data_IF_033808109675
#
_entry.id   IF_033808109675
#
_cell.length_a   1.000
_cell.length_b   1.000
_cell.length_c   1.000
_cell.angle_alpha   90.00
_cell.angle_beta   90.00
_cell.angle_gamma   90.00
#
_symmetry.space_group_name_H-M   'P 1'
#
loop_
_entity.id
_entity.type
_entity.pdbx_description
1 polymer ?
#
# COMPACT_ATOMS: atom_id res chain seq x y z
N UNK A 1 -27.58 1.61 -1.56
CA UNK A 1 -26.00 1.78 -2.39
C UNK A 1 -25.77 0.69 -2.63
N UNK A 2 -25.88 -0.12 -3.74
CA UNK A 2 -25.18 -1.29 -4.24
C UNK A 2 -23.68 -1.72 -4.07
N UNK A 3 -23.29 -2.49 -3.05
CA UNK A 3 -22.01 -3.02 -2.50
C UNK A 3 -21.51 -3.88 -4.14
N UNK A 4 -22.08 -3.62 -5.16
CA UNK A 4 -21.57 -3.95 -6.44
C UNK A 4 -20.29 -3.26 -7.00
N UNK A 5 -19.75 -2.02 -6.42
CA UNK A 5 -18.64 -0.57 -6.84
C UNK A 5 -17.83 -0.43 -6.73
N UNK A 6 -16.35 -2.45 -7.08
CA UNK A 6 -16.27 -2.29 -7.74
C UNK A 6 -16.14 -2.95 -9.16
N UNK A 7 -15.75 -2.13 -10.00
CA UNK A 7 -15.90 -2.24 -11.77
C UNK A 7 -15.41 -3.55 -11.82
N UNK A 8 -15.61 -4.28 -12.47
CA UNK A 8 -15.44 -5.48 -13.35
C UNK A 8 -13.37 -5.36 -13.30
N UNK A 9 -13.06 -4.08 -14.44
CA UNK A 9 -11.68 -4.08 -13.99
C UNK A 9 -10.60 -4.03 -13.35
N UNK A 10 -11.24 -3.98 -11.83
CA UNK A 10 -10.97 -4.20 -10.39
C UNK A 10 -10.06 -5.44 -10.36
N UNK A 11 -10.70 -6.05 -10.47
CA UNK A 11 -9.98 -7.87 -10.23
C UNK A 11 -9.05 -8.03 -11.57
N UNK A 12 -9.46 -7.32 -13.08
CA UNK A 12 -8.04 -7.41 -13.67
C UNK A 12 -6.72 -6.46 -13.02
N UNK A 13 -6.83 -5.10 -12.46
CA UNK A 13 -6.04 -4.99 -11.66
C UNK A 13 -4.75 -5.53 -11.18
N UNK A 14 -5.41 -6.04 -10.01
CA UNK A 14 -5.27 -7.09 -9.20
C UNK A 14 -4.03 -8.24 -9.55
N UNK A 15 -4.60 -8.65 -10.72
CA UNK A 15 -4.15 -9.98 -11.50
C UNK A 15 -2.86 -9.38 -12.37
N UNK A 16 -2.98 -8.27 -12.44
CA UNK A 16 -1.52 -7.39 -13.30
C UNK A 16 -0.50 -7.00 -12.29
N UNK A 17 -0.94 -6.49 -11.12
CA UNK A 17 -0.19 -6.64 -9.62
C UNK A 17 0.85 -7.35 -9.70
N UNK A 18 -0.23 -8.78 -9.54
CA UNK A 18 0.49 -9.79 -8.74
C UNK A 18 1.65 -10.10 -9.84
N UNK A 19 1.20 -10.40 -11.33
CA UNK A 19 1.97 -10.96 -12.55
C UNK A 19 3.17 -9.99 -12.46
N UNK A 20 3.11 -8.26 -12.31
CA UNK A 20 4.14 -8.25 -11.81
C UNK A 20 5.39 -8.03 -10.92
N UNK A 21 4.80 -8.34 -9.34
CA UNK A 21 5.38 -8.87 -8.39
C UNK A 21 5.86 -10.36 -9.13
N UNK A 22 5.42 -11.08 -9.29
CA UNK A 22 6.35 -12.45 -9.78
C UNK A 22 7.26 -12.02 -10.93
N UNK A 23 6.47 -11.58 -11.99
CA UNK A 23 7.92 -10.78 -12.80
C UNK A 23 9.10 -10.20 -11.67
N UNK A 24 9.07 -9.64 -11.19
CA UNK A 24 10.01 -8.48 -10.07
C UNK A 24 10.66 -9.77 -9.09
N UNK A 25 10.36 -10.74 -8.62
CA UNK A 25 11.08 -12.06 -7.80
C UNK A 25 12.14 -12.35 -8.99
N UNK A 26 11.87 -12.81 -10.18
CA UNK A 26 12.85 -13.36 -10.95
C UNK A 26 13.61 -12.41 -11.44
N UNK A 27 13.70 -11.39 -11.16
CA UNK A 27 14.36 -10.23 -11.60
C UNK A 27 15.37 -9.68 -10.56
N UNK A 28 15.18 -9.92 -9.67
CA UNK A 28 15.85 -10.09 -8.17
C UNK A 28 16.71 -11.22 -8.41
N UNK A 29 16.51 -12.21 -8.71
CA UNK A 29 17.07 -13.08 -9.05
C UNK A 29 18.06 -13.44 -9.99
N UNK A 30 17.75 -12.58 -11.17
CA UNK A 30 18.80 -12.57 -12.35
C UNK A 30 20.00 -11.71 -12.22
N UNK A 31 19.22 -10.58 -11.09
CA UNK A 31 20.48 -9.64 -10.87
C UNK A 31 21.37 -10.64 -10.02
N UNK A 32 21.09 -11.35 -8.88
CA UNK A 32 22.20 -11.82 -8.13
C UNK A 32 22.34 -12.88 -8.67
N UNK A 33 22.12 -13.64 -9.18
CA UNK A 33 22.65 -15.38 -10.19
C UNK A 33 22.36 -14.79 -11.26
N UNK A 34 23.00 -14.69 -12.04
CA UNK A 34 22.74 -14.44 -13.69
C UNK A 34 22.75 -16.05 -14.48
N UNK A 35 23.46 -17.00 -13.84
CA UNK A 35 23.41 -18.47 -13.91
C UNK A 35 22.74 -18.92 -13.34
N UNK A 36 20.96 -18.97 -13.99
CA UNK A 36 19.84 -19.82 -13.57
C UNK A 36 20.24 -21.37 -12.70
N UNK A 37 20.46 -22.04 -13.52
CA UNK A 37 20.76 -23.48 -13.37
C UNK A 37 21.78 -23.56 -12.52
N UNK A 38 22.57 -22.87 -12.05
CA UNK A 38 23.63 -22.97 -10.80
C UNK A 38 22.79 -22.26 -9.70
N UNK A 39 22.12 -21.53 -9.56
CA UNK A 39 20.97 -20.55 -8.99
C UNK A 39 20.21 -21.91 -8.56
N UNK A 40 19.36 -22.64 -9.41
CA UNK A 40 18.09 -23.76 -9.07
C UNK A 40 18.96 -24.84 -8.27
N UNK A 41 20.28 -25.47 -9.22
CA UNK A 41 21.25 -26.16 -7.79
C UNK A 41 21.88 -26.13 -7.32
N UNK A 42 22.07 -24.53 -6.54
CA UNK A 42 22.62 -24.33 -5.10
C UNK A 42 21.59 -24.05 -4.44
N UNK A 43 20.32 -23.73 -4.68
CA UNK A 43 18.99 -23.71 -4.07
C UNK A 43 18.30 -24.80 -3.23
N UNK A 44 18.61 -25.94 -4.03
CA UNK A 44 18.08 -27.14 -3.58
C UNK A 44 18.98 -27.97 -2.72
N UNK A 45 20.79 -27.47 -2.25
CA UNK A 45 21.03 -27.55 -1.36
C UNK A 45 21.13 -26.83 -0.26
N UNK A 46 20.78 -25.23 -0.62
CA UNK A 46 20.72 -24.50 0.84
C UNK A 46 19.79 -24.56 1.61
N UNK A 47 20.06 -24.18 2.92
CA UNK A 47 19.67 -24.49 4.02
C UNK A 47 18.53 -23.86 4.49
N UNK A 48 16.93 -24.37 5.00
CA UNK A 48 16.32 -23.41 5.23
C UNK A 48 16.24 -22.20 5.93
N UNK A 49 16.86 -22.00 7.12
CA UNK A 49 17.56 -20.99 7.66
C UNK A 49 17.76 -19.51 6.70
N UNK A 50 18.24 -20.22 5.65
CA UNK A 50 18.61 -18.85 4.81
C UNK A 50 17.92 -18.13 4.39
N UNK A 51 16.47 -18.23 4.17
CA UNK A 51 15.18 -17.94 3.33
C UNK A 51 14.31 -17.84 4.38
N UNK A 52 14.32 -18.67 5.39
CA UNK A 52 12.94 -18.65 6.35
C UNK A 52 13.44 -17.37 7.49
N UNK A 53 14.65 -18.26 8.52
CA UNK A 53 15.08 -17.51 9.51
C UNK A 53 14.63 -15.74 9.62
N UNK A 54 14.19 -15.35 10.65
CA UNK A 54 13.87 -13.85 10.67
C UNK A 54 12.93 -13.34 9.51
N UNK A 55 12.30 -13.88 9.15
CA UNK A 55 11.47 -13.39 7.54
C UNK A 55 9.80 -14.22 8.23
N UNK A 56 10.02 -15.25 9.08
CA UNK A 56 8.87 -16.33 8.56
C UNK A 56 8.86 -16.73 10.19
N UNK A 57 7.88 -16.47 10.69
CA UNK A 57 7.18 -17.25 12.12
C UNK A 57 7.38 -18.31 12.15
N UNK A 58 7.44 -19.17 10.81
CA UNK A 58 7.35 -21.09 11.27
C UNK A 58 8.70 -21.35 11.77
N UNK A 59 9.80 -20.56 11.35
CA UNK A 59 11.39 -20.83 11.69
C UNK A 59 11.99 -20.13 12.88
N UNK A 60 11.54 -21.21 13.82
CA UNK A 60 11.43 -20.17 15.52
C UNK A 60 13.18 -20.31 16.02
N UNK A 61 13.73 -18.84 15.63
CA UNK A 61 15.58 -18.67 16.29
C UNK A 61 15.68 -17.48 16.87
N UNK A 62 16.59 -16.95 17.11
CA UNK A 62 16.78 -16.07 17.70
C UNK A 62 18.14 -15.33 16.48
N UNK A 63 18.00 -14.01 16.76
CA UNK A 63 19.14 -13.35 16.38
C UNK A 63 20.67 -13.25 16.33
N UNK A 64 20.51 -13.65 17.67
CA UNK A 64 21.91 -13.90 18.04
C UNK A 64 22.13 -15.82 17.46
N UNK A 65 21.66 -16.68 17.68
CA UNK A 65 22.11 -17.59 16.70
C UNK A 65 21.81 -17.51 15.05
N UNK A 66 21.57 -16.78 14.55
CA UNK A 66 21.27 -16.52 13.25
C UNK A 66 22.56 -16.08 13.07
N UNK A 67 23.35 -14.99 13.77
CA UNK A 67 24.43 -14.51 13.37
C UNK A 67 25.60 -15.15 13.66
N UNK A 68 25.52 -16.46 14.78
CA UNK A 68 26.32 -17.31 14.40
C UNK A 68 26.93 -18.55 13.03
N UNK A 69 25.17 -19.00 12.46
CA UNK A 69 24.97 -19.58 11.26
C UNK A 69 26.01 -18.83 10.44
N UNK A 70 25.42 -17.18 10.26
CA UNK A 70 25.70 -16.39 8.92
C UNK A 70 27.55 -16.20 9.42
N UNK A 71 28.36 -16.00 10.27
CA UNK A 71 29.73 -16.17 10.43
C UNK A 71 30.30 -17.52 9.79
N UNK A 72 29.18 -18.82 10.07
CA UNK A 72 30.05 -20.00 9.72
C UNK A 72 29.91 -20.17 8.40
N UNK A 73 29.24 -19.56 7.44
CA UNK A 73 29.43 -19.25 6.13
C UNK A 73 30.48 -19.27 5.62
N UNK A 74 31.22 -20.40 4.95
CA UNK A 74 32.40 -20.56 4.61
C UNK A 74 32.09 -20.24 2.81
N UNK A 75 33.18 -19.80 2.22
CA UNK A 75 33.25 -18.99 1.12
C UNK A 75 32.06 -18.14 0.44
N UNK A 76 32.25 -17.55 1.46
CA UNK A 76 30.28 -16.73 1.52
C UNK A 76 29.43 -17.40 0.19
N UNK A 77 29.46 -18.93 0.06
CA UNK A 77 28.02 -19.69 -0.35
C UNK A 77 26.39 -19.22 -0.19
N UNK A 78 26.20 -18.15 0.44
CA UNK A 78 24.82 -18.13 1.29
C UNK A 78 24.64 -16.66 0.98
N UNK A 79 25.74 -16.20 1.21
CA UNK A 79 25.43 -14.63 0.92
C UNK A 79 24.22 -13.94 -0.15
N UNK A 80 24.63 -14.35 -1.21
CA UNK A 80 23.68 -14.19 -2.06
C UNK A 80 21.95 -14.39 -1.65
N UNK A 81 22.06 -15.76 -1.73
CA UNK A 81 20.60 -15.97 -1.48
C UNK A 81 19.96 -15.24 0.01
N UNK A 82 20.88 -15.43 0.85
CA UNK A 82 20.48 -14.53 2.34
C UNK A 82 19.70 -12.95 1.48
N UNK A 83 20.79 -12.16 0.93
CA UNK A 83 20.01 -10.92 0.48
C UNK A 83 19.37 -11.34 -0.92
N UNK A 84 18.74 -12.07 -1.59
CA UNK A 84 17.93 -12.51 -2.53
C UNK A 84 16.60 -12.42 -1.75
N UNK A 85 16.51 -13.50 -0.57
CA UNK A 85 15.60 -13.48 0.16
C UNK A 85 15.28 -12.39 0.71
N UNK A 86 15.91 -11.08 1.43
CA UNK A 86 15.54 -9.80 2.20
C UNK A 86 14.53 -9.01 0.61
N UNK A 87 15.05 -9.08 -0.39
CA UNK A 87 14.48 -8.54 -1.52
C UNK A 87 13.68 -9.04 -1.88
N UNK A 88 13.14 -10.02 -2.07
CA UNK A 88 11.90 -11.01 -2.29
C UNK A 88 10.91 -10.92 -0.70
N UNK A 89 11.08 -10.66 0.27
CA UNK A 89 10.51 -10.35 0.94
C UNK A 89 9.70 -8.50 1.07
N UNK A 90 10.60 -7.96 0.50
CA UNK A 90 10.07 -6.80 0.05
C UNK A 90 9.15 -6.75 -0.88
N UNK A 91 9.06 -7.27 -1.31
CA UNK A 91 7.94 -7.67 -2.93
C UNK A 91 6.62 -8.55 -2.09
N UNK A 92 7.12 -9.52 -1.26
CA UNK A 92 6.10 -9.85 -0.25
C UNK A 92 5.02 -8.75 0.32
N UNK A 93 5.96 -7.92 0.92
CA UNK A 93 5.40 -6.93 1.68
C UNK A 93 4.07 -6.02 1.03
N UNK A 94 4.96 -5.82 -0.57
CA UNK A 94 3.94 -5.28 -1.46
C UNK A 94 2.71 -5.66 -2.13
N UNK A 95 2.71 -7.15 -2.31
CA UNK A 95 1.66 -7.94 -2.39
C UNK A 95 0.54 -7.69 -0.98
N UNK A 96 0.93 -7.83 0.12
CA UNK A 96 0.06 -8.31 1.08
C UNK A 96 -0.33 -6.74 1.27
N UNK A 97 0.30 -5.89 1.73
CA UNK A 97 -0.25 -4.30 1.52
C UNK A 97 -1.08 -3.86 0.65
N UNK A 98 -1.33 -4.66 -0.82
CA UNK A 98 -1.98 -4.18 -1.84
C UNK A 98 -3.67 -4.92 -1.71
N UNK A 99 -2.80 -6.18 -1.35
CA UNK A 99 -3.92 -6.85 -1.04
C UNK A 99 -4.91 -6.02 -0.03
N UNK A 100 -4.18 -5.73 1.11
CA UNK A 100 -5.16 -5.07 2.30
C UNK A 100 -5.84 -3.93 2.10
N UNK A 101 -5.35 -2.95 1.03
CA UNK A 101 -6.38 -1.94 0.26
C UNK A 101 -7.36 -2.38 0.17
N UNK A 102 -7.56 -3.51 -0.91
CA UNK A 102 -8.73 -4.28 -1.58
C UNK A 102 -10.01 -4.30 -0.17
N UNK A 103 -9.25 -5.28 0.64
CA UNK A 103 -9.91 -5.60 1.93
C UNK A 103 -10.72 -4.83 2.56
N UNK A 104 -9.78 -3.08 3.00
CA UNK A 104 -9.89 -2.71 3.73
C UNK A 104 -11.15 -1.24 2.73
N UNK A 105 -11.01 -1.52 1.59
CA UNK A 105 -12.05 -0.57 0.74
C UNK A 105 -13.46 -1.76 1.05
N UNK A 106 -13.50 -2.59 0.65
CA UNK A 106 -14.61 -3.63 1.21
C UNK A 106 -15.32 -3.19 2.23
N UNK A 107 -14.29 -3.52 3.16
CA UNK A 107 -14.80 -3.30 4.66
C UNK A 107 -15.76 -2.18 4.68
N UNK A 108 -14.91 -0.71 4.43
CA UNK A 108 -15.63 0.33 4.84
C UNK A 108 -16.85 0.46 4.53
N UNK A 109 -17.64 0.09 3.06
CA UNK A 109 -18.86 0.19 1.72
C UNK A 109 -19.66 -0.95 2.82
N UNK A 110 -19.12 -2.24 3.66
CA UNK A 110 -19.98 -2.92 4.71
C UNK A 110 -20.31 -2.47 5.69
N UNK A 111 -19.32 -1.86 5.92
CA UNK A 111 -19.74 -1.24 7.71
C UNK A 111 -20.54 0.14 7.19
N UNK A 112 -20.35 0.82 6.01
CA UNK A 112 -21.26 2.18 5.85
C UNK A 112 -22.50 1.95 5.57
N UNK A 113 -22.97 0.26 5.38
CA UNK A 113 -24.28 0.29 4.71
C UNK A 113 -25.52 -0.60 6.24
N UNK A 114 -24.16 -0.85 6.88
CA UNK A 114 -24.99 -1.34 8.32
C UNK A 114 -25.05 -0.35 9.36
N UNK A 115 -24.46 1.08 9.21
CA UNK A 115 -25.23 1.77 9.91
C UNK A 115 -26.92 2.24 10.02
N UNK A 116 -27.39 1.76 10.93
CA UNK A 116 -28.73 1.57 11.06
C UNK A 116 -29.69 3.18 11.39
N UNK A 117 -30.72 3.19 11.49
CA UNK A 117 -31.31 4.24 12.51
C UNK A 117 -32.26 2.56 13.38
N UNK A 118 -32.39 3.43 14.77
CA UNK A 118 -33.66 2.27 15.51
C UNK A 118 -34.68 2.92 15.73
N UNK A 119 -35.05 4.47 15.16
CA UNK A 119 -35.98 4.92 15.19
C UNK A 119 -37.40 5.12 13.82
N UNK A 120 -38.60 5.27 13.70
CA UNK A 120 -38.66 5.58 12.56
C UNK A 120 -38.74 6.95 12.93
N UNK A 121 -38.24 7.52 12.05
CA UNK A 121 -37.63 8.67 11.93
C UNK A 121 -38.76 9.49 10.37
N UNK A 122 -39.20 10.76 10.34
CA UNK A 122 -39.83 11.07 9.40
C UNK A 122 -38.76 11.51 8.07
N UNK A 123 -39.25 11.77 7.43
CA UNK A 123 -38.34 11.62 5.28
C UNK A 123 -37.53 13.26 6.08
N UNK A 124 -36.34 12.70 6.16
CA UNK A 124 -35.37 14.17 6.18
C UNK A 124 -33.59 13.96 5.97
N UNK A 125 -32.89 14.71 6.27
CA UNK A 125 -30.99 14.57 6.78
C UNK A 125 -30.96 14.01 8.19
N UNK A 126 -30.39 13.13 8.54
CA UNK A 126 -29.98 12.72 9.56
C UNK A 126 -28.34 12.54 9.97
N UNK A 127 -27.95 12.13 11.17
CA UNK A 127 -26.92 11.50 11.28
C UNK A 127 -26.68 10.72 12.29
N UNK A 128 -25.32 9.90 12.79
CA UNK A 128 -25.71 9.31 13.73
C UNK A 128 -24.14 9.07 14.34
N UNK A 129 -23.51 8.93 15.45
CA UNK A 129 -22.60 8.50 15.89
C UNK A 129 -22.41 7.27 16.96
N UNK A 130 -21.21 6.77 17.28
CA UNK A 130 -20.92 4.98 17.92
C UNK A 130 -20.40 4.29 17.14
N UNK A 131 -20.65 3.12 18.18
CA UNK A 131 -19.71 1.85 17.69
C UNK A 131 -19.71 1.73 16.01
N UNK A 132 -20.82 1.79 15.26
CA UNK A 132 -20.74 1.40 13.80
C UNK A 132 -20.75 2.77 13.45
N UNK A 133 -20.42 3.69 13.68
CA UNK A 133 -19.66 5.36 13.15
C UNK A 133 -18.30 5.12 13.34
N UNK A 134 -17.79 4.68 14.29
CA UNK A 134 -16.24 4.54 14.93
C UNK A 134 -15.92 3.01 13.53
N UNK A 135 -16.64 2.01 13.35
CA UNK A 135 -15.98 1.58 12.05
C UNK A 135 -16.05 1.01 10.86
N UNK A 136 -17.10 2.25 10.67
CA UNK A 136 -16.67 2.83 9.22
C UNK A 136 -15.44 3.98 9.24
N UNK A 137 -15.57 5.03 9.71
CA UNK A 137 -14.10 5.52 9.86
C UNK A 137 -12.78 4.67 10.27
N UNK A 138 -12.83 3.73 10.85
CA UNK A 138 -11.30 2.99 11.40
C UNK A 138 -11.27 2.40 10.14
N UNK A 139 -12.30 1.68 9.24
CA UNK A 139 -12.10 1.02 8.03
C UNK A 139 -11.15 2.37 7.03
N UNK A 140 -12.16 2.91 6.70
CA UNK A 140 -11.43 4.36 5.97
C UNK A 140 -10.17 4.55 6.28
N UNK A 141 -9.63 5.13 7.71
CA UNK A 141 -8.75 5.46 8.11
C UNK A 141 -7.41 4.67 7.90
N UNK A 142 -8.09 3.19 8.06
CA UNK A 142 -6.92 2.14 7.46
C UNK A 142 -6.34 2.10 6.00
N UNK A 143 -7.40 1.94 5.34
CA UNK A 143 -7.29 2.21 3.68
C UNK A 143 -6.57 3.62 3.66
N UNK A 144 -6.76 4.85 3.74
CA UNK A 144 -5.30 5.70 3.66
C UNK A 144 -4.53 5.28 4.37
N UNK A 145 -4.18 5.00 5.38
CA UNK A 145 -2.85 4.42 5.89
C UNK A 145 -2.02 3.62 5.40
N UNK A 146 -2.75 2.33 4.54
CA UNK A 146 -2.08 1.21 3.65
C UNK A 146 -1.93 1.75 2.76
N UNK A 147 -2.45 2.59 1.73
CA UNK A 147 -2.42 2.98 0.34
C UNK A 147 -1.06 3.50 0.87
N UNK A 148 -0.85 4.73 1.65
CA UNK A 148 0.52 5.74 1.75
C UNK A 148 1.72 4.45 1.92
N UNK A 149 1.61 3.34 2.92
CA UNK A 149 2.33 2.42 3.04
C UNK A 149 2.77 1.65 1.61
N UNK A 150 2.15 1.30 1.19
CA UNK A 150 2.19 0.99 -0.20
C UNK A 150 3.56 1.72 -0.85
N UNK A 151 2.94 2.97 -0.71
CA UNK A 151 3.93 3.90 -1.91
C UNK A 151 5.57 4.14 -0.50
N UNK A 152 5.25 3.77 0.26
CA UNK A 152 6.89 3.93 0.80
C UNK A 152 7.68 2.87 0.13
N UNK A 153 6.73 1.15 -0.14
CA UNK A 153 7.46 0.29 0.16
C UNK A 153 7.87 -0.08 -1.35
N UNK A 154 6.87 1.07 -2.44
CA UNK A 154 7.09 0.71 -3.88
C UNK A 154 8.31 1.41 -3.72
N UNK A 155 8.41 2.93 -3.28
CA UNK A 155 9.38 3.47 -3.19
C UNK A 155 10.79 3.07 -3.01
N UNK A 156 11.35 1.76 -2.17
CA UNK A 156 12.07 1.55 -1.51
C UNK A 156 12.81 0.07 -2.73
N UNK A 157 11.21 -0.33 -3.10
CA UNK A 157 11.78 -1.38 -4.15
C UNK A 157 12.58 -0.82 -5.97
N UNK A 158 11.54 0.28 -5.92
CA UNK A 158 12.35 1.00 -7.13
C UNK A 158 14.12 1.17 -6.80
N UNK A 159 13.75 1.90 -5.86
CA UNK A 159 15.09 2.30 -5.03
C UNK A 159 16.25 1.21 -5.08
N UNK A 160 15.88 0.40 -4.76
CA UNK A 160 16.80 -1.21 -4.50
C UNK A 160 17.56 -1.22 -5.62
N UNK A 161 16.57 -1.77 -6.73
CA UNK A 161 16.74 -1.94 -8.39
C UNK A 161 17.86 -1.08 -8.91
N UNK A 162 17.49 -0.12 -8.65
CA UNK A 162 18.19 1.18 -9.37
C UNK A 162 19.98 0.95 -8.53
N UNK A 163 19.90 0.66 -7.46
CA UNK A 163 20.99 0.46 -6.55
C UNK A 163 21.62 -0.72 -6.23
N UNK A 164 21.60 -2.02 -6.51
CA UNK A 164 21.98 -3.48 -6.47
C UNK A 164 23.40 -3.89 -6.38
N UNK A 165 23.94 -4.34 -5.21
CA UNK A 165 25.29 -4.54 -4.76
C UNK A 165 26.04 -5.16 -6.02
N UNK A 166 26.86 -5.13 -6.33
CA UNK A 166 27.70 -6.09 -7.52
C UNK A 166 29.00 -7.25 -7.06
N UNK A 167 28.59 -7.45 -5.71
CA UNK A 167 29.99 -7.80 -5.14
C UNK A 167 28.87 -8.76 -3.80
N UNK A 168 28.41 -10.01 -3.62
CA UNK A 168 28.06 -10.93 -2.56
C UNK A 168 29.32 -11.62 -2.13
N UNK A 169 30.03 -11.43 -1.52
CA UNK A 169 31.10 -12.06 -1.28
C UNK A 169 31.00 -11.89 0.34
N UNK A 170 29.85 -11.13 0.81
CA UNK A 170 29.66 -10.78 2.20
C UNK A 170 28.20 -10.75 2.31
N UNK A 171 27.56 -10.79 3.02
CA UNK A 171 25.79 -10.21 3.47
C UNK A 171 25.83 -8.72 3.40
N UNK A 172 25.30 -8.28 2.33
CA UNK A 172 24.77 -7.05 2.19
C UNK A 172 23.52 -6.82 2.80
N UNK A 173 24.02 -5.34 2.75
CA UNK A 173 23.03 -4.47 3.07
C UNK A 173 21.65 -3.71 2.25
N UNK A 174 20.61 -3.94 2.38
CA UNK A 174 19.84 -3.52 1.29
C UNK A 174 19.65 -1.96 1.51
N UNK A 175 20.12 -1.01 0.42
CA UNK A 175 20.31 0.20 0.20
C UNK A 175 18.83 1.26 0.44
N UNK A 176 17.53 0.33 0.98
CA UNK A 176 16.42 1.01 0.60
C UNK A 176 15.92 1.36 1.80
N UNK A 177 16.77 0.60 2.66
CA UNK A 177 15.84 0.24 4.24
C UNK A 177 15.24 1.53 4.77
N UNK A 178 16.01 3.06 4.62
CA UNK A 178 15.72 4.14 5.18
C UNK A 178 14.75 4.83 4.10
N UNK A 179 14.44 4.61 3.08
CA UNK A 179 13.91 4.79 2.29
C UNK A 179 12.45 5.22 2.20
N UNK A 180 11.81 6.24 1.75
CA UNK A 180 10.20 6.47 1.94
C UNK A 180 9.36 7.38 0.68
N UNK A 181 8.65 7.18 0.35
CA UNK A 181 7.71 7.91 -0.77
C UNK A 181 8.27 9.42 -1.00
N UNK A 182 8.86 9.96 0.17
CA UNK A 182 9.37 11.52 0.20
C UNK A 182 10.39 11.52 -0.77
N UNK A 183 11.04 10.72 -0.50
CA UNK A 183 12.28 10.42 -1.66
C UNK A 183 12.35 9.69 -2.41
N UNK A 184 10.71 9.86 -3.68
CA UNK A 184 10.70 9.31 -4.92
C UNK A 184 11.08 10.23 -6.09
N UNK A 185 11.65 11.58 -5.37
CA UNK A 185 12.57 12.52 -6.61
C UNK A 185 13.71 11.83 -6.88
N UNK A 186 14.26 11.00 -5.78
CA UNK A 186 15.70 10.49 -6.08
C UNK A 186 15.81 9.38 -6.89
N UNK A 187 14.23 8.61 -7.54
CA UNK A 187 14.21 7.92 -8.58
C UNK A 187 14.59 8.25 -9.85
N UNK A 188 15.76 7.96 -10.40
CA UNK A 188 16.14 8.52 -11.63
C UNK A 188 15.67 7.41 -12.90
N UNK A 189 16.19 5.88 -12.88
CA UNK A 189 16.01 5.31 -14.25
C UNK A 189 14.64 4.45 -14.35
N UNK A 190 13.47 5.01 -13.85
CA UNK A 190 11.97 4.55 -13.85
C UNK A 190 11.32 5.85 -14.44
N UNK A 191 10.66 5.89 -15.69
CA UNK A 191 9.90 6.61 -16.48
C UNK A 191 8.60 7.33 -15.75
N UNK A 192 8.64 8.46 -14.84
CA UNK A 192 7.39 8.71 -14.18
C UNK A 192 6.31 8.89 -14.63
N UNK A 193 5.88 8.80 -15.93
CA UNK A 193 4.67 8.74 -16.87
C UNK A 193 3.77 7.76 -16.48
N UNK A 194 2.13 8.53 -15.63
CA UNK A 194 1.07 7.54 -15.29
C UNK A 194 1.95 6.75 -13.72
N UNK A 195 2.73 6.55 -13.30
CA UNK A 195 3.02 5.83 -12.13
C UNK A 195 2.85 6.88 -10.41
N UNK A 196 2.71 6.15 -9.90
CA UNK A 196 2.57 6.17 -7.98
C UNK A 196 4.05 7.78 -8.38
N UNK A 197 4.89 8.07 -9.05
CA UNK A 197 6.19 9.27 -8.88
C UNK A 197 5.83 10.17 -9.11
N UNK A 198 4.81 10.46 -9.97
CA UNK A 198 4.35 11.66 -11.31
C UNK A 198 3.25 12.50 -9.97
N UNK A 199 3.47 13.25 -10.03
CA UNK A 199 2.30 14.37 -9.51
C UNK A 199 0.95 14.24 -9.63
N UNK A 200 0.15 13.77 -8.98
CA UNK A 200 -1.27 13.45 -9.39
C UNK A 200 -2.45 13.37 -7.58
N UNK A 201 -3.53 14.11 -8.24
CA UNK A 201 -4.65 14.78 -7.38
C UNK A 201 -4.53 13.51 -6.33
N UNK A 202 -4.82 12.42 -7.11
CA UNK A 202 -5.35 10.98 -5.89
C UNK A 202 -4.21 10.81 -4.89
N UNK A 203 -3.02 10.40 -5.73
CA UNK A 203 -1.83 10.35 -4.43
C UNK A 203 -1.88 11.34 -4.04
N UNK A 204 -1.68 12.68 -4.27
CA UNK A 204 -1.65 14.02 -3.11
C UNK A 204 -2.91 13.80 -2.24
N UNK A 205 -4.31 13.38 -2.62
CA UNK A 205 -5.03 13.27 -1.71
C UNK A 205 -5.08 12.32 -0.31
N UNK A 206 -4.10 11.22 -1.34
CA UNK A 206 -3.56 9.94 0.40
C UNK A 206 -2.67 10.49 0.97
N UNK A 207 -1.49 11.20 0.49
CA UNK A 207 -0.88 11.61 1.30
C UNK A 207 -0.99 12.68 1.91
N UNK A 208 -1.79 13.59 1.96
CA UNK A 208 -2.27 14.88 2.82
C UNK A 208 -3.39 14.49 3.78
N UNK A 209 -4.86 13.17 3.87
CA UNK A 209 -5.41 12.63 4.20
C UNK A 209 -5.03 11.65 5.05
N UNK A 210 -3.96 10.94 4.99
CA UNK A 210 -2.95 10.27 5.85
C UNK A 210 -2.32 10.95 6.53
N UNK A 211 -1.47 12.02 6.52
CA UNK A 211 -1.11 13.20 7.55
C UNK A 211 -1.67 13.34 8.07
N UNK A 212 -2.83 13.99 7.66
CA UNK A 212 -4.37 14.48 9.19
C UNK A 212 -4.81 13.61 9.72
N UNK A 213 -4.82 12.35 9.49
CA UNK A 213 -4.70 11.09 10.32
C UNK A 213 -3.80 10.54 11.42
N UNK A 214 -2.62 10.75 10.86
CA UNK A 214 -1.33 10.37 12.01
C UNK A 214 -1.00 11.71 13.07
N UNK A 215 -1.20 12.76 12.32
CA UNK A 215 -0.87 14.16 12.86
C UNK A 215 -2.18 14.62 14.14
N UNK A 216 -3.46 14.19 13.82
CA UNK A 216 -4.66 14.69 14.13
C UNK A 216 -5.42 13.91 14.61
N UNK A 217 -5.40 12.33 14.28
CA UNK A 217 -6.25 11.89 14.43
C UNK A 217 -7.56 11.35 14.11
N UNK A 218 -7.68 12.09 13.10
CA UNK A 218 -8.90 12.05 12.31
C UNK A 218 -9.48 13.03 11.24
N UNK A 219 -10.05 13.72 10.34
CA UNK A 219 -10.34 14.27 9.50
C UNK A 219 -11.60 15.08 9.97
N UNK A 220 -12.47 14.44 10.63
CA UNK A 220 -13.67 14.66 11.30
C UNK A 220 -13.55 14.43 13.14
N UNK A 221 -13.68 15.61 13.50
CA UNK A 221 -13.63 15.63 15.25
C UNK A 221 -14.88 14.72 15.91
N UNK A 222 -15.76 14.56 14.92
CA UNK A 222 -16.83 13.60 15.93
C UNK A 222 -17.27 13.21 14.57
N UNK A 223 -16.67 11.18 14.82
CA UNK A 223 -16.74 10.44 13.29
C UNK A 223 -18.51 10.47 13.35
N UNK A 224 -19.34 11.18 12.26
CA UNK A 224 -20.64 10.89 12.01
C UNK A 224 -20.81 10.40 10.80
N UNK A 225 -21.80 9.31 10.17
CA UNK A 225 -22.44 8.80 9.43
C UNK A 225 -23.56 9.77 9.03
N UNK A 226 -23.51 10.45 7.74
CA UNK A 226 -25.47 10.94 8.00
C UNK A 226 -25.95 9.68 7.08
N UNK A 227 -27.11 10.05 6.89
CA UNK A 227 -28.18 9.41 6.31
C UNK A 227 -29.66 10.29 6.13
N UNK A 228 -30.18 9.92 4.54
CA UNK A 228 -31.23 10.47 4.30
C UNK A 228 -32.07 9.48 4.04
N UNK A 229 -33.63 9.65 4.67
CA UNK A 229 -34.65 8.95 4.69
C UNK A 229 -35.89 9.43 3.43
N UNK A 230 -36.47 9.10 2.97
CA UNK A 230 -37.48 8.92 2.17
C UNK A 230 -38.09 7.55 1.88
N UNK A 231 -39.64 8.33 2.24
CA UNK A 231 -41.05 6.79 2.76
C UNK A 231 -40.19 5.99 3.42
N UNK A 232 -39.80 6.94 4.78
CA UNK A 232 -39.29 6.07 5.94
C UNK A 232 -38.16 5.08 5.54
N UNK A 233 -37.34 4.88 4.47
CA UNK A 233 -36.42 4.14 4.68
C UNK A 233 -35.13 5.24 3.73
N UNK A 234 -34.03 4.29 4.64
CA UNK A 234 -32.76 4.62 4.46
C UNK A 234 -32.16 4.48 2.67
N UNK A 235 -32.74 5.66 2.19
CA UNK A 235 -32.23 5.90 0.40
C UNK A 235 -30.55 6.06 0.48
N UNK A 236 -29.83 6.67 1.36
CA UNK A 236 -28.53 6.81 1.44
C UNK A 236 -27.56 6.82 2.46
N UNK A 237 -26.33 6.99 2.76
CA UNK A 237 -25.58 6.69 3.50
C UNK A 237 -24.37 7.24 3.53
N UNK A 238 -23.42 8.71 4.07
CA UNK A 238 -22.00 9.23 3.26
C UNK A 238 -21.78 9.88 4.53
N UNK A 239 -20.35 9.92 4.76
CA UNK A 239 -19.63 10.80 5.24
C UNK A 239 -18.61 11.82 4.69
N UNK A 240 -18.77 12.65 5.11
CA UNK A 240 -17.86 14.23 4.46
C UNK A 240 -16.50 13.98 4.37
N UNK A 241 -16.26 14.80 3.18
CA UNK A 241 -14.71 14.53 2.98
C UNK A 241 -13.99 16.34 3.34
N UNK A 242 -13.47 16.70 3.69
CA UNK A 242 -12.81 17.67 4.03
C UNK A 242 -12.60 18.31 2.34
N UNK A 243 -12.85 19.90 2.05
CA UNK A 243 -13.11 20.33 1.14
C UNK A 243 -11.30 20.24 0.72
N UNK A 244 -10.71 20.05 -0.55
CA UNK A 244 -10.03 19.81 -1.05
C UNK A 244 -9.25 20.60 -2.31
N UNK A 245 -8.34 21.77 -2.91
CA UNK A 245 -8.23 21.62 -3.63
C UNK A 245 -7.97 21.14 -4.92
N UNK A 246 -7.92 21.43 -5.93
CA UNK A 246 -7.81 20.85 -7.42
C UNK A 246 -6.65 20.09 -7.27
N UNK A 247 -5.80 20.70 -6.61
CA UNK A 247 -4.38 19.74 -6.44
C UNK A 247 -4.45 18.49 -5.37
N UNK A 248 -5.48 18.49 -5.05
CA UNK A 248 -5.33 16.85 -3.55
C UNK A 248 -5.23 17.62 -2.66
N UNK A 249 -5.26 18.86 -2.35
CA UNK A 249 -4.13 19.62 -0.54
C UNK A 249 -5.67 19.67 0.18
N UNK A 250 -6.04 19.57 0.98
CA UNK A 250 -6.48 20.16 2.46
C UNK A 250 -6.85 21.40 2.14
N UNK A 251 -7.62 22.14 2.34
CA UNK A 251 -8.04 23.74 2.05
C UNK A 251 -7.62 23.89 3.86
N UNK A 252 -6.63 24.97 3.25
CA UNK A 252 -6.45 25.59 5.28
C UNK A 252 -6.77 27.23 5.29
N UNK A 253 -7.18 27.50 6.43
CA UNK A 253 -6.95 28.96 6.76
C UNK A 253 -6.22 28.77 8.38
N UNK A 254 -5.01 29.50 8.63
CA UNK A 254 -4.71 29.48 9.59
C UNK A 254 -4.37 28.13 10.20
N UNK A 255 -5.40 27.82 11.17
CA UNK A 255 -5.25 26.46 11.74
C UNK A 255 -6.21 25.53 11.64
N UNK A 256 -7.16 26.30 10.64
CA UNK A 256 -8.64 25.30 10.48
C UNK A 256 -8.41 24.58 9.18
N UNK A 257 -8.91 23.47 8.94
CA UNK A 257 -8.67 22.48 7.70
C UNK A 257 -9.46 21.68 7.59
N UNK A 258 -10.55 21.79 8.33
CA UNK A 258 -11.82 20.69 8.07
C UNK A 258 -13.18 21.65 7.85
N UNK A 259 -13.20 22.35 6.66
CA UNK A 259 -14.22 22.88 5.55
C UNK A 259 -14.66 21.60 5.27
N UNK A 260 -16.24 22.00 4.68
CA UNK A 260 -17.05 21.13 4.55
C UNK A 260 -18.29 21.97 3.43
N UNK A 261 -17.54 22.95 2.99
CA UNK A 261 -18.26 23.90 2.26
C UNK A 261 -19.02 23.33 0.63
N UNK A 262 -18.55 22.70 -0.09
CA UNK A 262 -18.28 21.63 -1.05
C UNK A 262 -19.24 20.40 -1.31
N UNK A 263 -19.73 19.88 -0.04
CA UNK A 263 -20.70 18.61 0.83
C UNK A 263 -19.81 17.74 0.03
N UNK A 264 -18.33 17.45 -0.75
CA UNK A 264 -18.07 16.38 -1.18
C UNK A 264 -18.39 14.98 -0.06
N UNK A 265 -18.66 14.24 -0.67
CA UNK A 265 -18.68 12.53 0.04
C UNK A 265 -17.93 11.74 -0.23
N UNK A 266 -17.43 11.22 0.90
CA UNK A 266 -16.08 10.34 0.24
C UNK A 266 -16.31 8.90 -0.19
N UNK A 267 -17.80 8.58 -0.13
CA UNK A 267 -18.20 7.18 0.02
C UNK A 267 -18.65 7.49 -1.95
N UNK A 268 -18.76 8.59 -2.50
CA UNK A 268 -18.74 8.76 -4.00
C UNK A 268 -17.21 9.23 -4.30
N UNK A 269 -16.53 9.62 -3.73
CA UNK A 269 -14.89 10.09 -4.53
C UNK A 269 -14.29 8.58 -4.58
N UNK A 270 -14.49 7.76 -3.37
CA UNK A 270 -13.10 7.04 -2.88
C UNK A 270 -12.91 5.87 -3.90
N UNK A 271 -14.33 5.49 -4.84
CA UNK A 271 -13.97 4.89 -6.07
C UNK A 271 -12.69 4.96 -6.77
N UNK A 272 -12.75 6.16 -7.21
CA UNK A 272 -11.86 6.84 -8.36
C UNK A 272 -10.46 7.12 -7.53
N UNK A 273 -10.68 6.85 -6.26
CA UNK A 273 -9.07 7.27 -5.64
C UNK A 273 -8.43 6.20 -5.69
N UNK A 274 -9.34 4.92 -5.38
CA UNK A 274 -9.18 3.98 -4.93
C UNK A 274 -8.13 3.05 -6.30
N UNK A 275 -8.73 3.60 -7.85
CA UNK A 275 -8.72 2.85 -8.50
C UNK A 275 -7.66 3.49 -9.52
N UNK A 276 -7.62 4.98 -9.26
CA UNK A 276 -6.42 6.01 -10.15
C UNK A 276 -5.18 5.21 -8.92
N UNK A 277 -5.53 4.92 -7.89
CA UNK A 277 -4.17 4.72 -6.60
C UNK A 277 -3.54 2.88 -7.23
N UNK A 278 -4.67 2.07 -7.77
CA UNK A 278 -4.01 0.61 -8.05
C UNK A 278 -3.82 0.73 -9.49
N UNK A 279 -4.05 1.33 -10.34
CA UNK A 279 -3.92 1.53 -11.72
C UNK A 279 -2.15 2.09 -11.92
N UNK A 280 -1.95 3.29 -11.06
CA UNK A 280 -1.03 3.62 -11.06
C UNK A 280 0.29 2.67 -10.17
N UNK A 281 -0.20 2.12 -9.38
CA UNK A 281 0.96 0.70 -8.40
C UNK A 281 0.80 -0.05 -9.63
N UNK A 282 -0.26 -0.49 -10.43
CA UNK A 282 0.18 -1.49 -11.46
C UNK A 282 1.29 -1.22 -12.81
N UNK A 283 1.05 -0.18 -13.17
CA UNK A 283 2.00 0.75 -13.92
C UNK A 283 3.77 0.86 -13.34
N UNK A 284 3.36 1.53 -12.46
CA UNK A 284 4.96 2.03 -11.71
C UNK A 284 5.25 0.27 -11.68
N UNK A 285 4.47 -1.06 -10.99
CA UNK A 285 5.69 -2.04 -10.32
C UNK A 285 6.14 -3.02 -12.31
N UNK A 286 5.33 -2.53 -13.12
CA UNK A 286 5.76 -2.79 -14.39
C UNK A 286 6.63 -1.95 -14.91
N UNK A 287 6.70 -1.05 -14.82
CA UNK A 287 7.96 -0.23 -15.41
C UNK A 287 9.19 -0.56 -14.67
N UNK A 288 8.75 -0.78 -13.15
CA UNK A 288 10.15 -0.98 -12.47
C UNK A 288 10.68 -2.59 -12.88
N UNK A 289 9.69 -3.03 -13.12
CA UNK A 289 10.17 -4.70 -13.72
C UNK A 289 10.56 -4.45 -15.20
N UNK A 290 10.29 -3.74 -16.12
CA UNK A 290 11.04 -3.58 -17.52
C UNK A 290 12.04 -2.83 -17.52
N UNK A 291 12.70 -2.17 -16.33
CA UNK A 291 13.49 -0.79 -16.52
C UNK A 291 14.73 -1.72 -16.73
N UNK A 292 15.42 -1.41 -17.92
CA UNK A 292 16.82 -1.88 -17.78
C UNK A 292 17.73 -1.16 -17.07
N UNK A 293 18.06 -1.66 -15.36
CA UNK A 293 19.12 -0.76 -14.47
C UNK A 293 20.29 -1.03 -15.24
N UNK A 294 20.93 -0.22 -15.75
CA UNK A 294 22.93 -0.27 -15.85
C UNK A 294 23.48 -0.44 -14.78
N UNK A 295 24.36 -1.32 -15.07
CA UNK A 295 25.30 -1.95 -14.08
C UNK A 295 26.54 -1.41 -13.97
#
# INVERSE_FOLDING_TARGET
MKIDALPKHTTQIFYDIENSCIGLYDRFQDYIFPDRDRYYTEQGLVQQWVYHLGLDSDFASSKDIFNIWVQEIVDGKYYGHLFLADCQNLIGFIQNRILATRTQYENFYKHLDEVGTSMFCNDGVYWTTGENSIEVFSSLHDLFITMYASLDLITKLAFQFENMPNDYSKYQKMKSKSILFGNRINIEAINKDQTIFEENPSIKTIENLRHELIHNGTWESVPKVHYRIENREITERYIYMPDLTIAGTIEVHVNRKRFFSKENKINETLPDICIEFWQRVCVTLEKIRLTNYQQ
#
